data_IF_994135340459
#
_entry.id   IF_994135340459
#
_cell.length_a   1.000
_cell.length_b   1.000
_cell.length_c   1.000
_cell.angle_alpha   90.00
_cell.angle_beta   90.00
_cell.angle_gamma   90.00
#
_symmetry.space_group_name_H-M   'P 1'
#
loop_
_entity.id
_entity.type
_entity.pdbx_description
1 polymer ?
#
# COMPACT_ATOMS: atom_id res chain seq x y z
N UNK A 1 4.79 -6.70 -6.27
CA UNK A 1 6.12 -6.34 -6.46
C UNK A 1 6.90 -5.09 -6.09
N UNK A 2 7.82 -5.54 -5.21
CA UNK A 2 8.90 -4.12 -5.18
C UNK A 2 10.05 -4.30 -5.58
N UNK A 3 9.71 -2.93 -6.28
CA UNK A 3 11.20 -3.05 -7.86
C UNK A 3 11.66 -4.39 -8.29
N UNK A 4 12.25 -4.95 -8.42
CA UNK A 4 12.91 -6.16 -8.73
C UNK A 4 12.38 -7.78 -8.17
N UNK A 5 12.11 -7.29 -6.55
CA UNK A 5 11.76 -8.50 -5.84
C UNK A 5 10.42 -8.85 -6.10
N UNK A 6 9.73 -10.18 -6.18
CA UNK A 6 8.43 -10.43 -6.22
C UNK A 6 8.03 -10.99 -4.58
N UNK A 7 7.19 -10.61 -4.20
CA UNK A 7 6.12 -10.13 -2.83
C UNK A 7 5.64 -11.34 -2.59
N UNK A 8 4.82 -11.50 -3.88
CA UNK A 8 3.62 -12.62 -3.81
C UNK A 8 3.48 -12.73 -5.48
N UNK A 9 2.46 -14.50 -5.78
CA UNK A 9 2.33 -14.62 -7.00
C UNK A 9 1.02 -15.41 -6.45
N UNK A 10 0.02 -15.10 -7.30
CA UNK A 10 -2.01 -15.44 -6.96
C UNK A 10 -2.67 -15.14 -7.01
N UNK A 11 -3.98 -15.35 -6.60
CA UNK A 11 -4.94 -14.72 -6.61
C UNK A 11 -5.43 -14.79 -4.87
N UNK A 12 -6.08 -13.59 -4.91
CA UNK A 12 -6.25 -12.63 -3.73
C UNK A 12 -7.59 -11.61 -3.67
N UNK A 13 -8.50 -11.77 -3.04
CA UNK A 13 -9.87 -10.76 -2.63
C UNK A 13 -8.79 -9.54 -2.34
N UNK A 14 -9.07 -8.70 -3.23
CA UNK A 14 -8.95 -6.88 -2.76
C UNK A 14 -10.55 -6.16 -2.36
N UNK A 15 -10.76 -5.48 -1.68
CA UNK A 15 -11.54 -4.47 -1.54
C UNK A 15 -10.87 -2.96 -1.17
N UNK A 16 -11.48 -2.16 -2.18
CA UNK A 16 -11.62 -0.86 -2.25
C UNK A 16 -12.51 -0.68 -0.83
N UNK A 17 -11.49 0.25 0.03
CA UNK A 17 -12.49 0.71 1.13
C UNK A 17 -11.80 1.97 1.17
N UNK A 18 -13.27 3.31 0.92
CA UNK A 18 -12.98 4.50 1.42
C UNK A 18 -13.09 4.93 2.80
N UNK A 19 -13.34 4.09 3.72
CA UNK A 19 -13.35 4.37 5.07
C UNK A 19 -11.95 3.58 5.58
N UNK A 20 -11.03 3.07 4.98
CA UNK A 20 -9.77 2.55 5.71
C UNK A 20 -8.96 3.56 5.29
N UNK A 21 -8.08 4.52 5.95
CA UNK A 21 -6.70 4.99 5.68
C UNK A 21 -5.40 4.51 4.96
N UNK A 22 -5.24 3.39 5.63
CA UNK A 22 -3.96 2.46 4.43
C UNK A 22 -3.65 1.52 4.18
N UNK A 23 -2.88 0.44 3.61
CA UNK A 23 -3.40 -0.76 2.99
C UNK A 23 -3.05 -2.07 3.35
N UNK A 24 -3.94 -2.32 4.15
CA UNK A 24 -3.76 -3.57 4.85
C UNK A 24 -3.58 -5.11 4.33
N UNK A 25 -2.19 -5.65 4.32
CA UNK A 25 -1.77 -6.78 3.62
C UNK A 25 -2.05 -8.05 4.61
N UNK A 26 -2.09 -9.72 4.54
CA UNK A 26 -1.47 -10.84 4.96
C UNK A 26 -0.20 -10.25 5.52
N UNK A 27 0.23 -10.13 6.70
CA UNK A 27 1.62 -10.25 8.07
C UNK A 27 2.67 -10.19 6.91
N UNK A 28 3.00 -11.59 6.24
CA UNK A 28 3.82 -11.96 5.59
C UNK A 28 4.17 -11.03 4.74
N UNK A 29 3.11 -10.78 3.23
CA UNK A 29 3.67 -9.76 2.65
C UNK A 29 3.89 -8.13 3.11
N UNK A 30 3.21 -7.84 3.92
CA UNK A 30 3.53 -6.84 4.30
C UNK A 30 4.73 -6.44 5.45
N UNK A 31 5.26 -7.27 5.90
CA UNK A 31 6.26 -7.00 6.83
C UNK A 31 7.66 -6.86 5.33
N UNK A 32 7.20 -7.90 4.50
CA UNK A 32 8.07 -8.55 3.03
C UNK A 32 8.47 -6.47 2.46
N UNK A 33 7.66 -6.26 2.56
CA UNK A 33 7.13 -5.30 1.59
C UNK A 33 8.34 -4.27 2.68
N UNK A 34 8.05 -4.07 3.83
CA UNK A 34 8.42 -2.85 4.69
C UNK A 34 10.12 -3.80 5.08
N UNK A 35 10.40 -4.82 4.94
CA UNK A 35 11.74 -4.38 5.01
C UNK A 35 12.23 -4.42 3.75
N UNK A 36 11.90 -4.90 2.50
CA UNK A 36 12.69 -4.36 1.36
C UNK A 36 12.81 -2.33 1.42
N UNK A 37 12.04 -1.86 2.09
CA UNK A 37 12.30 -0.68 2.46
C UNK A 37 12.65 -0.13 3.29
N UNK A 38 13.90 -0.86 4.21
CA UNK A 38 14.72 -0.55 4.76
C UNK A 38 14.08 0.30 6.17
N UNK A 39 13.10 -0.11 7.01
CA UNK A 39 12.53 0.38 8.12
C UNK A 39 13.32 1.08 8.94
N UNK A 40 13.24 1.84 9.66
CA UNK A 40 14.01 2.53 10.78
C UNK A 40 13.47 2.33 12.25
N UNK A 41 12.11 1.55 12.41
CA UNK A 41 11.54 1.58 13.48
C UNK A 41 10.11 0.93 13.37
N UNK A 42 9.35 1.27 14.28
CA UNK A 42 8.07 1.52 14.55
C UNK A 42 6.87 2.38 15.44
N UNK A 43 5.63 2.32 15.46
CA UNK A 43 4.66 3.28 15.64
C UNK A 43 3.35 2.87 15.31
N UNK A 44 2.72 2.62 16.64
CA UNK A 44 1.73 1.71 16.25
C UNK A 44 0.92 0.33 15.38
N UNK A 45 0.65 0.61 14.76
CA UNK A 45 0.33 -0.66 13.66
C UNK A 45 1.13 -0.14 12.55
N UNK A 46 1.77 0.66 12.07
CA UNK A 46 2.93 1.25 10.78
C UNK A 46 4.18 1.23 11.45
N UNK A 47 4.59 1.30 10.29
CA UNK A 47 6.36 0.84 10.23
C UNK A 47 6.83 2.44 9.90
N UNK A 48 7.88 2.30 10.17
CA UNK A 48 8.90 3.89 10.33
C UNK A 48 9.81 3.84 9.14
N UNK A 49 9.83 4.76 8.26
CA UNK A 49 10.51 4.98 7.13
C UNK A 49 11.63 6.31 7.27
N UNK A 50 13.10 6.55 6.91
CA UNK A 50 13.69 7.40 7.02
C UNK A 50 13.06 8.23 5.58
N UNK A 51 11.98 9.15 5.43
CA UNK A 51 11.68 10.14 4.29
C UNK A 51 13.07 10.82 3.39
N UNK A 52 13.78 11.28 4.51
CA UNK A 52 14.57 11.97 3.83
C UNK A 52 15.74 10.86 2.75
N UNK A 53 15.43 9.95 2.88
CA UNK A 53 16.69 8.27 2.17
C UNK A 53 16.79 9.23 0.71
N UNK A 54 18.12 9.35 0.80
CA UNK A 54 18.83 9.90 -0.81
C UNK A 54 18.99 8.45 -1.54
N UNK A 55 18.40 7.29 -0.80
CA UNK A 55 18.27 5.96 -2.30
C UNK A 55 17.04 6.38 -2.95
N UNK A 56 17.26 5.90 -4.02
CA UNK A 56 15.57 5.89 -4.56
C UNK A 56 14.54 5.13 -4.67
N UNK A 57 13.25 5.42 -4.11
CA UNK A 57 12.24 4.49 -3.49
C UNK A 57 11.42 3.91 -5.01
N UNK A 58 11.68 1.88 -4.30
CA UNK A 58 11.62 1.21 -5.62
C UNK A 58 9.88 1.69 -5.87
N UNK A 59 9.77 1.10 -7.12
CA UNK A 59 8.34 1.48 -7.45
C UNK A 59 7.65 0.03 -6.77
N UNK A 60 6.16 0.00 -6.46
CA UNK A 60 5.50 -1.19 -5.95
C UNK A 60 4.07 -1.44 -7.11
N UNK A 61 4.37 -2.76 -7.30
CA UNK A 61 2.96 -2.91 -8.44
C UNK A 61 2.17 -3.81 -7.85
N UNK A 62 1.06 -3.62 -8.02
CA UNK A 62 0.22 -4.24 -7.95
C UNK A 62 -0.57 -5.02 -8.75
N UNK A 63 -0.88 -5.73 -8.87
CA UNK A 63 -1.47 -6.85 -10.47
C UNK A 63 -2.43 -6.83 -9.97
N UNK A 64 -4.03 -6.49 -11.19
CA UNK A 64 -5.26 -7.06 -11.01
C UNK A 64 -5.86 -7.36 -12.51
N UNK A 65 -5.33 -8.64 -13.32
CA UNK A 65 -5.64 -9.26 -13.88
C UNK A 65 -4.16 -8.97 -15.06
N UNK A 66 -4.91 -8.32 -15.86
CA UNK A 66 -3.91 -7.32 -16.91
C UNK A 66 -3.70 -6.12 -17.15
N UNK A 67 -4.04 -5.56 -15.85
CA UNK A 67 -3.87 -4.34 -15.26
C UNK A 67 -2.67 -4.06 -13.60
N UNK A 68 -1.87 -3.15 -14.45
CA UNK A 68 -0.42 -3.40 -12.93
C UNK A 68 -0.85 -1.52 -13.20
N UNK A 69 -1.20 -1.55 -11.57
CA UNK A 69 -1.09 -0.40 -10.65
C UNK A 69 0.24 -0.15 -9.91
N UNK A 70 0.63 0.77 -10.11
CA UNK A 70 2.08 1.27 -10.12
C UNK A 70 1.87 2.22 -8.71
N UNK A 71 2.31 2.13 -7.63
CA UNK A 71 3.07 3.58 -6.77
C UNK A 71 4.25 3.50 -6.83
N UNK A 72 4.98 4.74 -7.24
CA UNK A 72 5.72 5.25 -6.70
C UNK A 72 6.54 5.60 -5.51
N UNK A 73 7.85 6.00 -5.55
CA UNK A 73 8.12 6.16 -4.34
C UNK A 73 7.72 7.52 -3.03
N UNK A 74 7.08 7.96 -3.40
CA UNK A 74 6.90 9.28 -2.35
C UNK A 74 5.09 8.35 -1.99
N UNK A 75 4.44 7.96 -2.97
CA UNK A 75 2.85 7.54 -2.85
C UNK A 75 2.99 6.79 -2.21
N UNK A 76 3.81 5.44 -1.38
CA UNK A 76 3.78 4.76 -0.41
C UNK A 76 4.09 5.52 0.79
N UNK A 77 4.52 6.11 1.36
CA UNK A 77 5.12 6.97 1.97
C UNK A 77 3.69 7.92 2.66
N UNK A 78 3.78 7.90 4.23
CA UNK A 78 2.89 9.27 5.03
C UNK A 78 3.38 9.72 5.92
N UNK A 79 3.13 11.18 6.37
CA UNK A 79 3.39 11.83 7.54
C UNK A 79 2.67 11.55 8.05
N UNK A 80 2.83 11.27 9.69
CA UNK A 80 1.32 11.17 11.17
C UNK A 80 1.69 11.33 12.41
N UNK A 81 1.37 12.58 13.13
CA UNK A 81 1.28 12.83 13.88
C UNK A 81 1.33 11.81 15.46
N UNK A 82 2.20 11.47 16.31
CA UNK A 82 1.82 10.38 17.27
C UNK A 82 2.29 10.86 18.21
N UNK A 83 1.74 10.89 19.58
CA UNK A 83 2.31 11.28 20.55
C UNK A 83 2.95 12.55 20.40
N UNK A 84 2.65 13.56 19.67
CA UNK A 84 3.10 15.17 18.94
C UNK A 84 4.56 14.68 18.25
N UNK A 85 4.65 13.80 17.76
CA UNK A 85 6.11 13.65 17.24
C UNK A 85 5.28 13.21 15.82
N UNK A 86 6.21 13.89 14.95
CA UNK A 86 6.00 13.40 13.28
C UNK A 86 6.96 12.30 12.58
N UNK A 87 5.91 11.46 12.43
CA UNK A 87 6.60 10.06 11.80
C UNK A 87 6.28 10.15 10.52
N UNK A 88 7.20 9.62 9.63
CA UNK A 88 7.41 8.94 8.28
C UNK A 88 7.16 7.74 8.40
N UNK A 89 5.82 6.98 7.90
CA UNK A 89 5.44 5.80 7.54
C UNK A 89 5.00 5.36 6.22
N UNK A 90 5.38 4.55 6.15
CA UNK A 90 4.80 3.03 5.15
C UNK A 90 3.44 2.88 5.53
N UNK A 91 3.12 2.86 4.45
CA UNK A 91 0.60 2.83 4.50
C UNK A 91 0.63 1.82 4.57
N UNK A 92 1.73 0.79 4.43
CA UNK A 92 1.43 -0.83 4.24
C UNK A 92 1.80 -1.62 5.71
N UNK A 93 -0.19 -2.02 6.43
CA UNK A 93 -0.24 -2.33 7.74
C UNK A 93 -0.16 -3.87 7.44
N UNK A 94 0.05 -4.81 8.69
CA UNK A 94 0.03 -6.15 8.67
C UNK A 94 -1.68 -6.43 9.23
N UNK A 95 -2.06 -7.64 8.87
CA UNK A 95 -3.38 -8.25 9.42
C UNK A 95 -2.83 -9.59 9.27
N UNK A 96 -3.79 -10.02 10.73
CA UNK A 96 -4.19 -11.34 10.63
C UNK A 96 -4.56 -12.21 9.21
N UNK A 97 -3.81 -13.20 8.45
CA UNK A 97 -4.48 -13.49 7.39
C UNK A 97 -5.88 -14.88 7.69
N UNK A 98 -5.84 -15.19 8.45
CA UNK A 98 -7.15 -15.74 9.31
C UNK A 98 -8.23 -15.11 9.27
N UNK A 99 -7.60 -13.92 10.10
CA UNK A 99 -9.25 -12.97 10.82
C UNK A 99 -9.51 -12.49 9.38
N UNK A 100 -8.51 -11.87 8.69
CA UNK A 100 -9.00 -11.04 7.41
C UNK A 100 -8.02 -11.91 6.27
N UNK A 101 -9.28 -12.68 5.39
CA UNK A 101 -9.07 -13.38 4.07
C UNK A 101 -8.61 -12.46 3.15
N UNK A 102 -9.18 -11.43 3.22
CA UNK A 102 -9.09 -10.01 2.12
C UNK A 102 -8.17 -9.15 2.57
N UNK A 103 -7.18 -8.45 1.34
CA UNK A 103 -6.53 -7.46 0.90
C UNK A 103 -7.90 -6.04 1.23
N UNK A 104 -6.77 -4.96 2.04
CA UNK A 104 -8.08 -3.94 1.82
C UNK A 104 -7.11 -2.78 1.34
N UNK A 105 -7.74 -2.18 0.32
CA UNK A 105 -6.93 -0.81 -0.18
C UNK A 105 -7.38 0.08 -0.33
N UNK A 106 -7.14 0.81 0.56
CA UNK A 106 -7.43 2.27 1.64
C UNK A 106 -7.34 4.00 0.84
N UNK A 107 -8.00 4.40 1.43
CA UNK A 107 -7.35 6.05 0.79
C UNK A 107 -6.10 6.07 0.44
N UNK A 108 -5.21 5.75 1.21
CA UNK A 108 -3.70 5.77 0.55
C UNK A 108 -3.40 5.31 -0.44
N UNK A 109 -4.19 4.07 -0.92
CA UNK A 109 -4.24 3.65 -2.14
C UNK A 109 -5.13 4.24 -3.61
N UNK A 110 -6.14 4.56 -3.45
CA UNK A 110 -6.75 5.10 -3.67
C UNK A 110 -6.61 6.28 -4.53
N UNK A 111 -6.33 7.17 -3.04
CA UNK A 111 -5.91 8.65 -3.97
C UNK A 111 -4.87 8.76 -4.93
N UNK A 112 -4.19 7.53 -5.29
CA UNK A 112 -3.04 7.61 -6.39
C UNK A 112 -3.58 7.71 -7.76
N UNK A 113 -4.70 7.01 -7.69
CA UNK A 113 -5.67 6.35 -8.73
C UNK A 113 -6.79 7.27 -8.81
N UNK A 114 -6.91 8.09 -9.95
CA UNK A 114 -8.75 8.06 -10.88
C UNK A 114 -9.06 6.69 -10.44
N UNK A 115 -10.38 6.91 -9.66
CA UNK A 115 -11.15 5.59 -8.97
C UNK A 115 -12.36 5.35 -9.50
N UNK A 116 -13.12 4.78 -10.46
CA UNK A 116 -14.54 4.84 -10.55
C UNK A 116 -14.95 3.21 -10.12
N UNK A 117 -16.11 3.30 -9.43
CA UNK A 117 -17.40 2.59 -9.13
C UNK A 117 -18.22 2.43 -10.21
N UNK A 118 -18.34 1.33 -11.00
CA UNK A 118 -19.01 1.43 -12.07
C UNK A 118 -19.99 0.40 -11.57
N UNK A 119 -21.07 0.47 -11.01
CA UNK A 119 -22.07 -0.43 -10.26
C UNK A 119 -23.24 -1.16 -11.33
N UNK A 120 -23.68 -0.64 -12.64
CA UNK A 120 -24.14 -1.15 -13.34
C UNK A 120 -23.78 -2.07 -14.44
N UNK A 121 -21.95 -2.38 -14.03
CA UNK A 121 -21.16 -3.29 -15.10
C UNK A 121 -20.42 -4.03 -13.86
N UNK A 122 -20.74 -3.67 -12.84
CA UNK A 122 -20.09 -4.57 -11.23
C UNK A 122 -18.51 -4.13 -11.37
N UNK A 123 -18.22 -3.36 -12.24
CA UNK A 123 -16.51 -3.40 -12.12
C UNK A 123 -15.60 -1.90 -11.36
N UNK A 124 -14.46 -2.10 -10.93
CA UNK A 124 -13.43 -0.79 -10.64
C UNK A 124 -12.75 -0.82 -11.81
N UNK A 125 -12.57 0.62 -12.64
CA UNK A 125 -12.14 1.20 -13.27
C UNK A 125 -11.03 2.34 -12.52
N UNK A 126 -9.56 1.78 -13.05
CA UNK A 126 -8.26 2.67 -12.55
C UNK A 126 -8.15 3.73 -13.72
N UNK A 127 -7.81 4.62 -13.49
CA UNK A 127 -6.33 5.64 -14.54
C UNK A 127 -5.35 6.14 -13.13
N UNK A 128 -3.96 6.39 -14.01
CA UNK A 128 -3.26 7.10 -13.25
C UNK A 128 -3.44 8.44 -13.14
N UNK A 129 -3.73 8.83 -11.45
CA UNK A 129 -3.85 10.54 -11.68
C UNK A 129 -2.77 11.04 -12.39
N UNK A 130 -2.73 12.40 -12.82
CA UNK A 130 -2.00 12.65 -13.38
C UNK A 130 -1.24 13.56 -12.50
N UNK A 131 0.48 13.42 -12.49
CA UNK A 131 1.75 13.68 -11.73
C UNK A 131 2.15 12.48 -10.84
#
# INVERSE_FOLDING_TARGET
MVGEHTVYVGARAALFDTLYKSVMLPSEFAKQINELLRPIGGVGPFTTMDCKSKHGWPNISFAFGSTQLVLRGPQYLAQIDEDGWDHCVSIFTEADPIAFPVVILGMSFISKFDTVFDLDLMRVGFASSGQ
#
